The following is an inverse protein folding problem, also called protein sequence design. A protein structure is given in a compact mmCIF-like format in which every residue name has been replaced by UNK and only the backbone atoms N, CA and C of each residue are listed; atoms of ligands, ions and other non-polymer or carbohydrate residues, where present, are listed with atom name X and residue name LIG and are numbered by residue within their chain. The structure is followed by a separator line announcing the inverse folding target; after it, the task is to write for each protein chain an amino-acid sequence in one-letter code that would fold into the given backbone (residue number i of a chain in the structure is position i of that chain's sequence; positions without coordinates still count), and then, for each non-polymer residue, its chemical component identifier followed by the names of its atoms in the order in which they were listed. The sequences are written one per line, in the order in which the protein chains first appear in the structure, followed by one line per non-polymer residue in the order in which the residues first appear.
data_IF_127257044139
#
_entry.id   IF_127257044139
#
_cell.length_a   1.000
_cell.length_b   1.000
_cell.length_c   1.000
_cell.angle_alpha   90.00
_cell.angle_beta   90.00
_cell.angle_gamma   90.00
#
_symmetry.space_group_name_H-M   'P 1'
#
loop_
_entity.id
_entity.type
_entity.pdbx_description
1 polymer ?
#
# COMPACT_ATOMS: atom_id res chain seq x y z
N UNK A 1 4.51 1.80 2.65
CA UNK A 1 3.38 0.76 2.53
C UNK A 1 2.56 0.86 2.95
N UNK A 2 2.55 1.11 4.49
CA UNK A 2 1.27 1.20 5.42
C UNK A 2 -0.09 2.41 4.68
N UNK A 3 0.81 3.52 4.63
CA UNK A 3 -0.27 4.64 3.82
C UNK A 3 -0.70 4.54 2.59
N UNK A 4 -0.08 3.84 1.65
CA UNK A 4 -0.82 3.18 0.69
C UNK A 4 -2.21 2.36 0.64
N UNK A 5 -1.90 1.32 1.78
CA UNK A 5 -2.66 0.07 2.17
C UNK A 5 -4.00 0.83 3.03
N UNK A 6 -3.65 1.79 3.45
CA UNK A 6 -4.68 2.80 4.75
C UNK A 6 -5.63 3.85 3.62
N UNK A 7 -4.79 4.20 2.72
CA UNK A 7 -5.74 5.02 1.90
C UNK A 7 -6.50 4.49 1.12
N UNK A 8 -6.23 2.91 0.11
CA UNK A 8 -6.94 2.36 -0.20
C UNK A 8 -8.16 1.57 0.66
N UNK A 9 -7.83 1.31 1.95
CA UNK A 9 -9.10 0.84 2.66
C UNK A 9 -10.27 1.90 2.76
N UNK A 10 -9.81 3.45 3.02
CA UNK A 10 -10.40 4.61 3.43
C UNK A 10 -11.51 4.66 1.89
N UNK A 11 -10.53 4.91 0.74
CA UNK A 11 -11.08 4.82 -0.19
C UNK A 11 -12.68 3.47 -0.53
N UNK A 12 -12.10 2.77 -0.69
CA UNK A 12 -13.11 1.38 -0.59
C UNK A 12 -14.28 1.59 0.30
N UNK A 13 -13.97 2.01 1.77
CA UNK A 13 -15.11 2.05 2.65
C UNK A 13 -16.05 3.31 2.27
N UNK A 14 -15.37 4.47 1.53
CA UNK A 14 -16.30 5.81 0.90
C UNK A 14 -16.98 5.69 -0.10
N UNK A 15 -16.24 4.54 -1.11
CA UNK A 15 -16.97 4.21 -2.45
C UNK A 15 -18.36 3.43 -1.95
N UNK A 16 -17.80 2.56 -0.90
CA UNK A 16 -19.32 1.57 -0.63
C UNK A 16 -20.37 2.75 0.10
N UNK A 17 -19.90 3.61 1.15
CA UNK A 17 -20.85 4.03 1.72
C UNK A 17 -21.46 5.22 0.89
N UNK A 18 -20.94 5.88 -0.15
CA UNK A 18 -21.20 6.82 -1.03
C UNK A 18 -22.31 6.20 -1.95
N UNK A 19 -21.91 5.21 -2.38
CA UNK A 19 -22.33 4.46 -3.62
C UNK A 19 -23.73 3.41 -3.39
N UNK A 20 -23.64 3.21 -2.41
CA UNK A 20 -24.49 2.30 -1.51
C UNK A 20 -24.14 0.74 -2.36
N UNK A 21 -25.18 -0.03 -2.15
CA UNK A 21 -24.71 -1.51 -2.55
C UNK A 21 -26.09 -2.06 -3.07
N UNK A 22 -25.94 -2.48 -4.69
CA UNK A 22 -27.38 -2.75 -4.87
C UNK A 22 -27.84 -4.29 -4.57
N UNK A 23 -29.36 -3.95 -4.64
CA UNK A 23 -29.84 -5.60 -3.36
C UNK A 23 -29.66 -5.21 -1.78
N UNK A 24 -28.93 -4.24 -1.81
CA UNK A 24 -29.00 -4.14 -0.11
C UNK A 24 -30.34 -4.24 0.48
N UNK A 25 -31.16 -4.40 1.52
CA UNK A 25 -31.76 -4.87 2.75
C UNK A 25 -31.62 -3.63 3.68
N UNK A 26 -30.16 -3.52 3.94
CA UNK A 26 -29.55 -2.59 5.18
C UNK A 26 -29.77 -1.13 5.32
N UNK A 27 -30.59 -0.69 6.07
CA UNK A 27 -30.40 0.94 6.26
C UNK A 27 -28.72 0.99 6.06
N UNK A 28 -28.71 2.81 5.92
CA UNK A 28 -27.84 3.37 5.80
C UNK A 28 -26.59 2.92 6.73
N UNK A 29 -27.50 3.65 7.87
CA UNK A 29 -26.59 3.57 9.02
C UNK A 29 -26.14 2.49 9.33
N UNK A 30 -26.62 1.38 9.21
CA UNK A 30 -26.08 -0.05 9.53
C UNK A 30 -25.14 -0.69 8.51
N UNK A 31 -25.25 0.07 7.02
CA UNK A 31 -24.32 -0.31 5.89
C UNK A 31 -23.17 0.48 6.37
N UNK A 32 -23.31 1.60 7.08
CA UNK A 32 -22.06 2.59 7.64
C UNK A 32 -20.91 2.20 8.79
N UNK A 33 -22.05 1.28 9.20
CA UNK A 33 -21.11 0.82 10.72
C UNK A 33 -20.63 -0.44 10.37
N UNK A 34 -21.26 -1.56 9.38
CA UNK A 34 -20.57 -2.36 9.19
C UNK A 34 -18.98 -2.58 8.03
N UNK A 35 -19.65 -0.99 7.24
CA UNK A 35 -17.96 -0.71 6.16
C UNK A 35 -17.04 -0.21 7.38
N UNK A 36 -17.55 0.54 8.32
CA UNK A 36 -16.47 1.18 9.21
C UNK A 36 -15.44 -0.02 9.89
N UNK A 37 -16.34 -0.79 10.06
CA UNK A 37 -15.95 -2.35 10.31
C UNK A 37 -14.80 -2.95 10.10
N UNK A 38 -15.38 -2.94 8.64
CA UNK A 38 -14.78 -3.54 7.68
C UNK A 38 -13.41 -2.63 7.41
N UNK A 39 -13.12 -1.33 7.40
CA UNK A 39 -11.98 -0.23 7.25
C UNK A 39 -11.56 -0.50 8.52
N UNK A 40 -12.08 -1.13 9.68
CA UNK A 40 -10.78 -0.77 10.46
C UNK A 40 -10.28 -2.09 10.49
N UNK A 41 -10.67 -3.83 10.21
CA UNK A 41 -10.35 -4.73 9.94
C UNK A 41 -8.88 -4.45 8.73
N UNK A 42 -8.99 -3.39 7.74
CA UNK A 42 -8.08 -3.55 6.22
C UNK A 42 -7.49 -2.58 7.06
N UNK A 43 -7.44 -1.64 7.92
CA UNK A 43 -6.35 -0.75 8.93
C UNK A 43 -5.64 -1.93 9.80
N UNK A 44 -6.28 -2.96 10.52
CA UNK A 44 -5.18 -3.90 11.54
C UNK A 44 -4.38 -4.75 10.54
N UNK A 45 -4.83 -5.09 9.37
CA UNK A 45 -4.10 -5.74 8.54
C UNK A 45 -2.94 -4.72 7.75
N UNK A 46 -2.78 -3.57 7.41
CA UNK A 46 -2.21 -2.66 6.86
C UNK A 46 -0.94 -2.71 7.33
N UNK A 47 -1.50 -2.70 8.68
CA UNK A 47 0.01 -2.85 10.12
C UNK A 47 0.83 -3.25 9.88
N UNK A 48 0.51 -4.78 10.21
CA UNK A 48 0.87 -5.98 10.09
C UNK A 48 1.65 -6.11 8.97
N UNK A 49 0.95 -5.93 7.49
CA UNK A 49 1.75 -5.72 6.33
C UNK A 49 3.12 -4.77 6.28
N UNK A 50 2.62 -3.64 6.79
CA UNK A 50 3.26 -2.72 6.76
C UNK A 50 4.45 -3.00 7.68
N UNK A 51 4.35 -3.74 8.65
CA UNK A 51 6.10 -4.31 9.37
C UNK A 51 6.23 -5.60 8.50
N UNK A 52 5.79 -6.63 8.08
CA UNK A 52 6.62 -7.44 7.37
C UNK A 52 6.92 -6.99 6.15
N UNK A 53 6.37 -5.94 5.40
CA UNK A 53 7.49 -5.60 4.02
C UNK A 53 8.18 -4.64 4.59
N UNK A 54 7.92 -3.84 5.69
CA UNK A 54 9.66 -3.19 6.09
C UNK A 54 10.74 -4.12 6.92
N UNK A 55 10.43 -4.99 7.32
CA UNK A 55 11.12 -6.14 7.82
C UNK A 55 11.61 -7.17 6.68
N UNK A 56 10.45 -6.76 5.20
CA UNK A 56 11.54 -7.83 4.43
C UNK A 56 12.21 -6.92 3.43
N UNK A 57 11.84 -5.55 3.29
CA UNK A 57 12.94 -4.63 2.75
C UNK A 57 14.25 -4.82 3.14
N UNK A 58 14.12 -4.29 4.75
CA UNK A 58 15.43 -4.36 5.27
C UNK A 58 16.33 -5.58 5.32
N UNK A 59 15.75 -7.30 5.39
CA UNK A 59 16.15 -8.27 5.31
C UNK A 59 17.05 -7.90 3.31
N UNK A 60 16.42 -7.64 2.59
CA UNK A 60 16.85 -7.56 0.87
C UNK A 60 18.40 -6.62 0.92
N UNK A 61 17.85 -5.46 2.15
CA UNK A 61 18.81 -4.14 1.85
C UNK A 61 20.18 -4.87 2.50
N UNK A 62 19.77 -6.26 3.29
CA UNK A 62 21.01 -6.38 4.14
C UNK A 62 21.48 -7.52 3.34
N UNK A 63 21.28 -7.98 2.63
CA UNK A 63 21.31 -9.45 1.80
C UNK A 63 21.48 -9.41 0.57
N UNK A 64 20.92 -8.66 -0.63
CA UNK A 64 21.25 -8.47 -1.42
C UNK A 64 20.88 -7.03 -1.58
N UNK A 65 21.75 -6.16 -1.36
CA UNK A 65 21.28 -4.69 -1.55
C UNK A 65 21.18 -4.26 -3.27
N UNK A 66 21.44 -5.02 -3.98
CA UNK A 66 21.20 -4.46 -5.33
C UNK A 66 19.89 -4.73 -5.75
N UNK A 67 19.04 -5.44 -5.28
CA UNK A 67 17.53 -5.43 -5.24
C UNK A 67 17.02 -4.61 -5.01
N UNK A 68 17.45 -3.43 -4.11
CA UNK A 68 16.46 -2.33 -3.16
C UNK A 68 17.65 -1.03 -3.87
N UNK A 69 18.42 -0.98 -4.31
CA UNK A 69 19.39 0.43 -4.83
C UNK A 69 19.44 0.34 -6.28
N UNK A 70 18.34 0.08 -6.85
CA UNK A 70 18.18 1.08 -8.17
C UNK A 70 17.13 2.16 -8.54
N UNK A 71 17.04 2.62 -7.66
CA UNK A 71 16.14 3.41 -7.34
C UNK A 71 17.06 4.87 -7.09
N UNK A 72 18.67 4.92 -6.62
CA UNK A 72 19.25 5.89 -6.69
C UNK A 72 20.57 6.37 -7.27
N UNK A 73 20.63 5.05 -8.70
CA UNK A 73 21.36 5.23 -9.50
C UNK A 73 21.12 6.44 -10.80
N UNK A 74 20.95 7.73 -10.43
CA UNK A 74 20.56 9.45 -11.01
C UNK A 74 22.41 10.15 -11.76
N UNK A 75 23.20 9.24 -10.92
CA UNK A 75 24.04 10.19 -11.23
C UNK A 75 25.47 9.73 -11.80
N UNK A 76 25.79 8.30 -12.01
CA UNK A 76 26.96 7.97 -12.82
C UNK A 76 26.60 7.19 -14.27
N UNK A 77 26.80 7.99 -15.51
CA UNK A 77 27.69 7.79 -16.90
C UNK A 77 28.66 8.30 -16.82
N UNK A 78 28.91 7.13 -16.29
CA UNK A 78 30.39 7.11 -16.93
C UNK A 78 30.75 7.48 -18.62
N UNK A 79 31.19 8.43 -19.04
CA UNK A 79 31.00 8.54 -20.22
C UNK A 79 32.46 8.27 -20.62
N UNK A 80 32.23 6.51 -21.36
CA UNK A 80 33.00 5.84 -21.91
C UNK A 80 33.92 6.62 -23.32
N UNK A 81 34.78 7.24 -22.90
CA UNK A 81 35.53 7.84 -24.07
C UNK A 81 35.96 7.07 -24.70
N UNK A 82 35.34 6.20 -25.88
CA UNK A 82 35.82 6.03 -27.01
C UNK A 82 35.58 7.10 -28.47
N UNK A 83 37.04 7.52 -28.14
CA UNK A 83 37.69 7.93 -29.24
C UNK A 83 38.97 7.49 -30.01
N UNK A 84 38.32 6.76 -31.53
CA UNK A 84 39.11 6.29 -32.67
C UNK A 84 40.41 6.49 -32.62
#
# INVERSE_FOLDING_TARGET
ATLGLSAGAFLMGAIIVISGVNGSTLPRGDLTIAVAGLVGLNLGVAVIEGLLTGFIVQFLASVRPDLVGLADRGTQEDPTGVTA
#
